data_IF_187286715678
#
_entry.id   IF_187286715678
#
_cell.length_a   1.000
_cell.length_b   1.000
_cell.length_c   1.000
_cell.angle_alpha   90.00
_cell.angle_beta   90.00
_cell.angle_gamma   90.00
#
_symmetry.space_group_name_H-M   'P 1'
#
loop_
_entity.id
_entity.type
_entity.pdbx_description
1 polymer ?
#
# COMPACT_ATOMS: atom_id res chain seq x y z
N UNK A 1 11.18 7.86 -3.66
CA UNK A 1 10.26 7.41 -4.81
C UNK A 1 9.23 6.65 -3.42
N UNK A 2 8.51 7.28 -3.62
CA UNK A 2 7.45 6.97 -3.30
C UNK A 2 6.89 4.93 -2.57
N UNK A 3 7.20 4.56 -1.92
CA UNK A 3 6.56 3.57 -1.34
C UNK A 3 4.90 3.17 -1.68
N UNK A 4 4.23 2.67 -3.04
CA UNK A 4 2.93 2.49 -3.46
C UNK A 4 2.20 1.55 -2.59
N UNK A 5 2.76 0.60 -2.03
CA UNK A 5 2.70 -0.70 -1.25
C UNK A 5 1.62 0.26 0.21
N UNK A 6 2.53 0.84 0.89
CA UNK A 6 2.26 1.30 1.97
C UNK A 6 1.35 2.43 2.03
N UNK A 7 1.07 3.43 0.86
CA UNK A 7 -0.01 4.11 0.69
C UNK A 7 -0.92 3.39 0.46
N UNK A 8 -1.47 2.50 -0.41
CA UNK A 8 -2.19 1.61 -0.72
C UNK A 8 -2.68 0.85 0.81
N UNK A 9 -2.39 0.30 1.50
CA UNK A 9 -2.11 -0.41 2.69
C UNK A 9 -2.98 0.57 3.21
N UNK A 10 -2.38 1.87 3.84
CA UNK A 10 -3.09 3.25 4.45
C UNK A 10 -4.63 3.84 3.47
N UNK A 11 -4.62 3.61 2.47
CA UNK A 11 -5.56 3.59 1.78
C UNK A 11 -6.92 2.69 2.09
N UNK A 12 -6.98 1.52 1.77
CA UNK A 12 -7.45 0.39 2.15
C UNK A 12 -7.99 0.27 3.50
N UNK A 13 -7.18 0.64 4.72
CA UNK A 13 -7.65 1.09 6.04
C UNK A 13 -8.40 1.99 6.02
N UNK A 14 -8.42 3.40 5.37
CA UNK A 14 -9.16 4.12 5.59
C UNK A 14 -10.20 4.01 4.73
N UNK A 15 -10.66 3.30 3.46
CA UNK A 15 -11.71 3.13 2.82
C UNK A 15 -12.76 1.97 3.41
N UNK A 16 -12.00 0.98 4.13
CA UNK A 16 -12.62 -0.01 5.18
C UNK A 16 -13.29 0.78 6.01
N UNK A 17 -12.76 1.85 6.65
CA UNK A 17 -13.37 1.90 7.96
C UNK A 17 -14.29 3.50 7.77
N UNK A 18 -14.53 4.17 6.34
CA UNK A 18 -15.38 5.12 6.10
C UNK A 18 -16.53 4.65 6.51
N UNK A 19 -17.64 3.43 6.21
CA UNK A 19 -18.45 2.50 6.33
C UNK A 19 -18.33 2.87 7.94
N UNK A 20 -17.33 2.82 8.97
CA UNK A 20 -17.63 2.77 10.46
C UNK A 20 -18.17 3.77 11.96
N UNK A 21 -18.26 5.35 11.15
CA UNK A 21 -18.26 6.62 11.70
C UNK A 21 -19.45 6.87 12.40
N UNK A 22 -20.68 6.47 11.75
CA UNK A 22 -22.39 6.45 12.35
C UNK A 22 -22.54 5.48 12.86
N UNK A 23 -21.90 4.06 13.37
CA UNK A 23 -22.45 3.20 14.13
C UNK A 23 -22.10 2.57 15.69
N UNK A 24 -23.26 3.44 15.90
CA UNK A 24 -23.65 3.15 17.21
C UNK A 24 -22.33 0.95 17.28
N UNK A 25 -21.84 0.96 18.06
CA UNK A 25 -20.88 -0.19 18.68
C UNK A 25 -22.13 -0.95 19.23
N UNK A 26 -22.71 -1.93 18.40
CA UNK A 26 -24.01 -3.28 19.12
C UNK A 26 -23.51 -3.69 20.52
N UNK A 27 -22.21 -3.36 21.08
CA UNK A 27 -21.52 -3.86 22.29
C UNK A 27 -22.65 -2.91 23.20
N UNK A 28 -23.05 -3.39 24.27
CA UNK A 28 -23.68 -2.73 25.29
C UNK A 28 -22.96 -1.85 26.03
N UNK A 29 -23.00 -0.73 26.76
CA UNK A 29 -21.81 0.29 27.07
C UNK A 29 -20.65 -0.19 27.96
N UNK A 30 -21.36 -1.40 28.85
CA UNK A 30 -20.80 -2.37 29.98
C UNK A 30 -19.44 -3.32 29.32
N UNK A 31 -19.69 -3.36 27.83
CA UNK A 31 -18.83 -4.42 27.53
C UNK A 31 -17.81 -3.93 26.18
N UNK A 32 -17.25 -2.58 26.49
CA UNK A 32 -16.53 -1.92 25.50
C UNK A 32 -14.60 -2.13 25.73
N UNK A 33 -14.63 -2.96 26.54
CA UNK A 33 -13.17 -3.60 26.90
C UNK A 33 -12.82 -4.91 27.30
N UNK A 34 -13.91 -5.63 27.44
CA UNK A 34 -13.74 -7.29 27.26
C UNK A 34 -13.01 -8.04 26.04
N UNK A 35 -13.26 -7.70 25.00
CA UNK A 35 -13.24 -8.26 23.79
C UNK A 35 -11.99 -7.30 23.03
N UNK A 36 -10.61 -8.10 22.99
CA UNK A 36 -9.82 -7.43 21.99
C UNK A 36 -10.22 -6.77 20.65
N UNK A 37 -10.39 -5.24 20.44
CA UNK A 37 -10.63 -4.97 19.68
C UNK A 37 -10.40 -5.59 18.24
N UNK A 38 -11.04 -6.09 17.90
CA UNK A 38 -11.05 -7.35 16.66
C UNK A 38 -10.80 -6.93 15.41
N UNK A 39 -10.29 -5.62 14.96
CA UNK A 39 -10.03 -5.53 13.52
C UNK A 39 -8.78 -4.52 14.25
N UNK A 40 -7.28 -5.35 14.35
CA UNK A 40 -6.10 -4.44 14.35
C UNK A 40 -5.92 -3.46 13.46
N UNK A 41 -6.15 -1.88 14.07
CA UNK A 41 -6.49 -0.49 13.48
C UNK A 41 -5.06 -0.42 12.26
N UNK A 42 -4.91 -0.81 11.47
CA UNK A 42 -4.23 -0.78 10.54
C UNK A 42 -4.45 0.60 9.92
N UNK A 43 -2.98 1.06 10.01
CA UNK A 43 -2.53 2.64 9.88
C UNK A 43 -3.45 3.02 9.14
N UNK A 44 -4.66 4.28 9.17
CA UNK A 44 -5.31 4.87 7.77
C UNK A 44 -4.91 6.26 7.71
N UNK A 45 -5.43 6.39 6.41
CA UNK A 45 -4.33 8.16 5.84
C UNK A 45 -5.68 8.86 6.47
N UNK A 46 -5.24 10.02 6.39
CA UNK A 46 -6.48 11.31 6.30
C UNK A 46 -7.42 11.18 5.09
N UNK A 47 -7.81 11.81 5.55
CA UNK A 47 -9.40 12.39 4.66
C UNK A 47 -9.26 12.75 3.22
N UNK A 48 -8.61 13.83 2.93
CA UNK A 48 -8.29 14.49 1.80
C UNK A 48 -6.80 13.29 1.28
N UNK A 49 -6.23 12.89 1.78
CA UNK A 49 -5.41 11.75 1.01
C UNK A 49 -5.95 10.71 0.46
N UNK A 50 -6.65 10.32 1.56
CA UNK A 50 -7.98 8.98 1.09
C UNK A 50 -8.64 9.74 -0.19
N UNK A 51 -9.64 10.54 -0.29
CA UNK A 51 -10.02 11.29 -1.53
C UNK A 51 -9.02 11.11 -3.04
N UNK A 52 -7.54 11.65 -2.74
CA UNK A 52 -7.20 11.97 -3.65
C UNK A 52 -6.75 10.53 -4.20
N UNK A 53 -6.32 9.74 -3.49
CA UNK A 53 -6.04 8.01 -3.97
C UNK A 53 -6.73 7.19 -4.37
N UNK A 54 -8.37 7.58 -3.63
CA UNK A 54 -9.71 7.15 -4.35
C UNK A 54 -9.91 7.66 -6.02
N UNK A 55 -9.53 9.08 -5.95
CA UNK A 55 -9.79 9.41 -7.22
C UNK A 55 -8.41 8.82 -8.58
N UNK A 56 -7.59 8.59 -8.06
CA UNK A 56 -6.76 7.29 -9.19
C UNK A 56 -7.30 5.70 -9.43
N UNK A 57 -7.77 5.27 -7.99
CA UNK A 57 -8.37 4.17 -8.08
C UNK A 57 -9.61 4.66 -8.80
N UNK A 58 -10.52 5.50 -9.03
CA UNK A 58 -11.71 5.42 -9.99
C UNK A 58 -11.69 5.81 -11.12
N UNK A 59 -10.31 5.90 -11.61
CA UNK A 59 -9.53 5.94 -13.03
C UNK A 59 -9.18 4.72 -13.32
N UNK A 60 -8.99 3.80 -12.76
CA UNK A 60 -8.46 2.37 -12.60
C UNK A 60 -9.65 1.66 -12.60
N UNK A 61 -10.87 1.78 -12.17
CA UNK A 61 -12.00 1.32 -12.34
C UNK A 61 -12.50 1.56 -13.77
N UNK A 62 -12.62 2.70 -14.37
CA UNK A 62 -13.22 3.23 -15.51
C UNK A 62 -12.31 2.62 -16.72
N UNK A 63 -10.79 2.26 -17.05
CA UNK A 63 -10.29 1.88 -17.62
C UNK A 63 -10.20 0.15 -17.67
N UNK A 64 -10.28 -0.47 -16.27
CA UNK A 64 -10.40 -2.15 -16.20
C UNK A 64 -11.09 -2.50 -14.60
N UNK A 65 -12.13 -2.52 -15.16
CA UNK A 65 -12.90 -2.99 -14.12
C UNK A 65 -12.24 -4.07 -13.02
N UNK A 66 -11.96 -5.04 -13.80
CA UNK A 66 -11.41 -6.42 -13.13
C UNK A 66 -10.34 -5.90 -11.90
N UNK A 67 -9.05 -5.15 -12.77
CA UNK A 67 -8.16 -4.50 -11.76
C UNK A 67 -8.59 -4.14 -10.62
N UNK A 68 -9.76 -3.19 -10.99
CA UNK A 68 -9.87 -2.29 -9.32
C UNK A 68 -10.54 -3.06 -8.37
N UNK A 69 -11.43 -3.80 -9.27
CA UNK A 69 -12.00 -5.03 -8.26
C UNK A 69 -11.01 -6.05 -7.07
N UNK A 70 -9.91 -6.28 -7.64
CA UNK A 70 -8.93 -7.16 -7.60
C UNK A 70 -8.04 -6.54 -6.32
N UNK A 71 -7.92 -4.97 -6.48
CA UNK A 71 -7.18 -4.12 -5.16
C UNK A 71 -8.16 -4.00 -3.92
N UNK A 72 -9.44 -3.93 -4.70
CA UNK A 72 -10.63 -3.54 -3.43
C UNK A 72 -10.44 -5.33 -2.67
N UNK A 73 -10.50 -6.33 -3.19
CA UNK A 73 -10.32 -7.64 -2.52
C UNK A 73 -9.21 -7.47 -1.48
N UNK A 74 -7.72 -7.46 -2.09
CA UNK A 74 -6.44 -7.41 -1.26
C UNK A 74 -6.21 -6.56 -0.36
N UNK A 75 -6.66 -4.91 -0.33
CA UNK A 75 -6.51 -3.70 0.31
C UNK A 75 -7.46 -3.33 1.28
N UNK A 76 -8.39 -3.22 0.47
CA UNK A 76 -9.93 -3.16 1.42
C UNK A 76 -10.23 -4.39 2.23
N UNK A 77 -10.47 -5.24 1.71
CA UNK A 77 -10.83 -6.63 2.56
C UNK A 77 -10.27 -7.62 2.98
N UNK A 78 -8.93 -7.28 2.84
CA UNK A 78 -7.26 -7.83 3.50
C UNK A 78 -7.86 -9.17 3.04
N UNK A 79 -7.88 -10.03 2.23
CA UNK A 79 -7.79 -11.25 1.38
C UNK A 79 -6.30 -11.59 1.23
N UNK A 80 -5.81 -12.45 1.30
CA UNK A 80 -4.82 -13.09 0.88
C UNK A 80 -5.17 -13.15 -0.54
N UNK A 81 -3.30 -13.08 -0.93
CA UNK A 81 -3.42 -13.29 -2.57
C UNK A 81 -4.14 -14.95 -2.92
N UNK A 82 -3.34 -15.80 -2.45
CA UNK A 82 -3.72 -17.18 -2.38
C UNK A 82 -5.68 -17.35 -1.97
N UNK A 83 -6.36 -16.60 -1.50
CA UNK A 83 -7.71 -16.79 -1.13
C UNK A 83 -8.05 -16.32 -2.45
N UNK A 84 -7.60 -15.01 -3.10
CA UNK A 84 -7.86 -14.02 -4.00
C UNK A 84 -8.14 -15.11 -5.13
N UNK A 85 -6.61 -15.64 -5.54
CA UNK A 85 -6.40 -17.00 -6.69
C UNK A 85 -7.47 -17.92 -6.59
N UNK A 86 -7.77 -18.48 -5.52
CA UNK A 86 -8.62 -19.12 -4.99
C UNK A 86 -10.32 -18.98 -5.52
N UNK A 87 -10.73 -17.77 -5.59
CA UNK A 87 -11.73 -17.19 -5.61
C UNK A 87 -12.04 -17.35 -6.98
N UNK A 88 -10.92 -16.41 -7.80
CA UNK A 88 -10.68 -16.10 -9.33
C UNK A 88 -10.63 -17.48 -9.90
N UNK A 89 -10.32 -18.43 -9.93
CA UNK A 89 -9.66 -19.16 -10.37
C UNK A 89 -8.65 -19.21 -11.32
N UNK A 90 -7.57 -18.57 -10.92
CA UNK A 90 -6.19 -17.53 -11.66
C UNK A 90 -5.15 -17.88 -10.73
N UNK A 91 -3.97 -18.71 -11.12
CA UNK A 91 -2.82 -18.69 -10.14
C UNK A 91 -2.64 -17.33 -9.47
N UNK A 92 -1.30 -18.05 -8.51
CA UNK A 92 -0.89 -17.02 -7.51
C UNK A 92 -0.08 -15.73 -8.56
N UNK A 93 0.54 -16.35 -9.37
CA UNK A 93 1.66 -15.32 -10.09
C UNK A 93 0.78 -14.40 -10.99
N UNK A 94 -0.26 -15.01 -11.84
CA UNK A 94 -1.21 -14.19 -12.25
C UNK A 94 -1.71 -12.93 -11.17
N UNK A 95 -1.90 -13.02 -10.49
CA UNK A 95 -2.69 -12.52 -9.11
C UNK A 95 -1.63 -11.55 -8.65
N UNK A 96 -0.66 -11.95 -8.78
CA UNK A 96 0.54 -10.99 -8.29
C UNK A 96 1.09 -9.90 -9.55
N UNK A 97 1.07 -10.56 -10.81
CA UNK A 97 1.41 -9.71 -11.93
C UNK A 97 0.23 -8.27 -12.21
N UNK A 98 -1.19 -8.55 -11.91
CA UNK A 98 -2.03 -7.43 -12.26
C UNK A 98 -2.25 -6.97 -11.31
N UNK A 99 -1.70 -7.58 -9.95
CA UNK A 99 -2.05 -6.18 -8.33
C UNK A 99 -0.63 -5.55 -8.90
N UNK A 100 0.34 -5.65 -9.04
CA UNK A 100 1.47 -5.06 -9.44
C UNK A 100 1.35 -4.06 -10.82
N UNK A 101 0.69 -4.55 -11.90
CA UNK A 101 -0.22 -3.79 -12.73
C UNK A 101 -1.04 -2.95 -11.95
N UNK A 102 -1.96 -2.96 -10.84
CA UNK A 102 -2.55 -1.95 -10.69
C UNK A 102 -1.86 -1.07 -10.17
N UNK A 103 -0.79 -1.43 -9.63
CA UNK A 103 -0.29 -0.63 -8.27
C UNK A 103 0.32 0.59 -8.75
N UNK A 104 1.22 0.15 -10.06
CA UNK A 104 2.06 0.95 -11.25
C UNK A 104 1.27 1.93 -11.87
N UNK A 105 -0.17 1.30 -12.22
CA UNK A 105 -0.98 2.13 -12.45
C UNK A 105 -1.33 3.49 -11.53
N UNK A 106 -1.67 3.18 -10.39
CA UNK A 106 -2.06 4.04 -9.24
C UNK A 106 -0.69 5.10 -9.39
N UNK A 107 0.27 4.17 -9.02
CA UNK A 107 1.67 5.23 -8.61
C UNK A 107 1.87 6.30 -10.07
N UNK A 108 1.57 5.78 -11.28
CA UNK A 108 1.52 6.63 -12.66
C UNK A 108 0.50 7.95 -12.56
N UNK A 109 -0.27 7.60 -12.16
CA UNK A 109 -1.63 8.71 -11.73
C UNK A 109 -1.06 9.47 -10.68
N UNK A 110 -0.88 9.02 -9.60
CA UNK A 110 -0.33 10.13 -8.48
C UNK A 110 1.18 11.11 -9.09
N UNK A 111 1.78 10.00 -9.76
CA UNK A 111 2.84 10.96 -10.05
C UNK A 111 2.38 12.14 -11.83
N UNK A 112 1.64 11.76 -12.17
CA UNK A 112 1.16 12.43 -13.28
C UNK A 112 0.24 13.90 -12.82
N UNK A 113 -0.61 13.63 -11.48
CA UNK A 113 -0.91 14.91 -10.68
C UNK A 113 -0.54 15.61 -9.80
N UNK A 114 1.02 15.32 -9.91
CA UNK A 114 1.88 15.83 -8.75
C UNK A 114 1.71 15.88 -7.80
N UNK A 115 0.53 14.91 -7.37
CA UNK A 115 -0.24 14.77 -5.67
C UNK A 115 0.89 14.65 -4.54
N UNK A 116 0.85 15.83 -4.09
CA UNK A 116 1.62 15.95 -2.42
C UNK A 116 0.27 14.60 -1.57
N UNK A 117 1.04 13.97 -0.70
CA UNK A 117 -0.16 13.74 -0.41
C UNK A 117 0.71 13.63 1.24
N UNK A 118 0.54 13.40 2.57
CA UNK A 118 0.56 14.36 3.93
C UNK A 118 1.22 13.05 4.47
N UNK A 119 0.61 11.67 4.20
CA UNK A 119 1.50 10.23 4.57
C UNK A 119 2.90 10.34 3.39
N UNK A 120 3.57 10.98 2.47
CA UNK A 120 4.65 10.70 1.72
C UNK A 120 5.69 10.98 2.71
N UNK A 121 5.94 11.80 3.86
CA UNK A 121 6.80 11.58 4.83
C UNK A 121 7.14 10.40 5.37
N UNK A 122 6.08 8.96 5.42
CA UNK A 122 5.99 7.94 5.95
C UNK A 122 6.49 6.93 4.94
N UNK A 123 5.57 6.83 4.00
CA UNK A 123 5.84 6.53 2.68
C UNK A 123 7.20 6.48 2.25
N UNK A 124 8.47 6.56 2.12
CA UNK A 124 9.39 6.70 1.48
C UNK A 124 10.36 5.32 1.63
N UNK A 125 10.68 5.42 0.22
CA UNK A 125 11.91 4.31 0.01
C UNK A 125 13.25 5.10 0.79
N UNK A 126 13.33 4.25 2.21
CA UNK A 126 14.66 4.86 2.55
C UNK A 126 15.73 4.12 1.61
N UNK A 127 17.15 4.67 1.03
CA UNK A 127 17.92 3.98 0.25
C UNK A 127 18.87 3.41 1.24
N UNK A 128 18.52 2.07 1.17
CA UNK A 128 19.60 1.48 2.14
C UNK A 128 20.72 1.29 2.25
N UNK A 129 21.46 1.68 0.80
CA UNK A 129 22.67 2.00 0.53
C UNK A 129 23.37 2.93 0.93
N UNK A 130 24.05 3.32 2.18
CA UNK A 130 25.51 3.37 2.78
C UNK A 130 26.09 3.56 1.74
N UNK A 131 27.10 4.69 0.98
CA UNK A 131 27.86 4.63 0.15
C UNK A 131 29.16 4.01 0.65
N UNK A 132 29.32 2.78 0.32
CA UNK A 132 30.66 2.71 0.68
C UNK A 132 32.00 3.38 0.77
N UNK A 133 32.88 3.81 1.68
CA UNK A 133 33.83 4.06 1.61
C UNK A 133 34.73 4.23 0.93
N UNK A 134 35.00 3.91 -0.32
CA UNK A 134 36.64 3.51 -0.84
C UNK A 134 37.53 4.01 -0.08
N UNK A 135 37.94 3.59 1.06
CA UNK A 135 39.66 3.85 2.10
C UNK A 135 40.12 3.12 0.69
N UNK A 136 41.07 3.91 0.26
CA UNK A 136 42.01 3.54 -0.96
C UNK A 136 42.89 2.83 -0.54
N UNK A 137 43.36 1.62 -1.33
CA UNK A 137 44.09 0.55 -1.17
C UNK A 137 45.68 1.29 -2.12
N UNK A 138 45.96 1.76 -1.64
CA UNK A 138 47.47 2.08 -2.60
C UNK A 138 49.01 0.81 -1.97
N UNK A 139 48.39 0.26 -2.68
CA UNK A 139 49.32 -1.46 -2.45
C UNK A 139 50.56 -0.73 -3.12
N UNK A 140 51.56 -0.22 -2.52
CA UNK A 140 53.01 -0.14 -2.27
C UNK A 140 53.34 -1.03 -3.38
N UNK A 141 54.16 -0.69 -4.09
CA UNK A 141 54.75 -1.26 -5.68
C UNK A 141 56.27 -1.46 -4.82
N UNK A 142 56.59 -2.77 -3.70
CA UNK A 142 57.84 -3.29 -3.65
C UNK A 142 58.64 -3.82 -4.61
N UNK A 143 59.88 -3.21 -5.11
CA UNK A 143 60.96 -3.94 -5.72
C UNK A 143 60.52 -4.88 -6.58
N UNK A 144 61.40 -4.74 -7.65
CA UNK A 144 61.86 -5.60 -9.15
C UNK A 144 62.53 -4.67 -10.57
N UNK A 145 64.23 -4.90 -9.76
CA UNK A 145 64.73 -4.40 -10.91
C UNK A 145 65.26 -2.77 -10.47
#
# INVERSE_FOLDING_TARGET
MRDIQQVLERWGAWAANEGGNVYYQPVAAGFKGLFPNRRRRRISCSDNDGLIVSSAVNKLKKKDSYLHSLLEMYYVNGMSLRAIGGKLGVSLNQVVIRLQTAEGFIDGCLMALEAKLEMDRECQKENIYSPDEKNGCVITKRQLL
#
